data_IF_742552782540
#
_entry.id   IF_742552782540
#
_cell.length_a   1.000
_cell.length_b   1.000
_cell.length_c   1.000
_cell.angle_alpha   90.00
_cell.angle_beta   90.00
_cell.angle_gamma   90.00
#
_symmetry.space_group_name_H-M   'P 1'
#
loop_
_entity.id
_entity.type
_entity.pdbx_description
1 polymer ?
#
# COMPACT_ATOMS: atom_id res chain seq x y z
N UNK A 1 -4.85 4.28 -0.28
CA UNK A 1 -4.13 4.80 -1.10
C UNK A 1 -2.62 5.71 -0.70
N UNK A 2 -3.13 6.62 1.03
CA UNK A 2 -1.97 7.46 1.52
C UNK A 2 -1.04 6.31 2.62
N UNK A 3 -1.22 5.29 2.79
CA UNK A 3 -0.82 4.73 3.45
C UNK A 3 -0.86 5.33 4.85
N UNK A 4 -1.75 5.60 5.92
CA UNK A 4 -2.27 6.24 7.01
C UNK A 4 -2.48 4.88 7.85
N UNK A 5 -2.32 4.59 8.78
CA UNK A 5 -2.02 3.45 10.14
C UNK A 5 -3.69 3.36 9.93
N UNK A 6 -4.99 3.72 10.30
CA UNK A 6 -6.10 4.13 10.21
C UNK A 6 -7.53 4.73 9.17
N UNK A 7 -7.83 3.87 8.77
CA UNK A 7 -9.00 4.20 7.86
C UNK A 7 -10.37 4.49 8.61
N UNK A 8 -11.20 5.33 8.00
CA UNK A 8 -12.39 5.31 8.54
C UNK A 8 -13.72 4.58 7.84
N UNK A 9 -13.53 4.92 6.46
CA UNK A 9 -14.16 4.02 5.05
C UNK A 9 -13.47 3.55 4.42
N UNK A 10 -13.98 3.28 3.23
CA UNK A 10 -13.56 3.13 1.89
C UNK A 10 -14.17 3.45 0.86
N UNK A 11 -13.65 4.36 0.28
CA UNK A 11 -14.15 4.87 -1.35
C UNK A 11 -13.39 3.77 -2.07
N UNK A 12 -14.58 3.42 -3.11
CA UNK A 12 -13.96 2.63 -4.27
C UNK A 12 -14.65 2.95 -5.87
N UNK A 13 -13.80 3.15 -6.64
CA UNK A 13 -14.28 3.78 -7.78
C UNK A 13 -14.27 2.85 -8.43
N UNK A 14 -14.86 2.90 -9.59
CA UNK A 14 -15.27 1.75 -10.97
C UNK A 14 -15.67 2.44 -12.05
N UNK A 15 -15.31 2.17 -13.13
CA UNK A 15 -15.72 2.86 -14.93
C UNK A 15 -16.47 1.35 -14.90
N UNK A 16 -17.85 1.53 -15.80
CA UNK A 16 -18.79 0.35 -16.17
C UNK A 16 -19.98 0.79 -17.17
N UNK A 17 -20.20 0.62 -17.91
CA UNK A 17 -20.66 0.52 -19.20
C UNK A 17 -22.12 0.83 -18.23
N UNK A 18 -23.25 0.29 -17.50
CA UNK A 18 -23.76 0.06 -16.54
C UNK A 18 -23.68 0.63 -15.05
N UNK A 19 -23.57 1.38 -14.34
CA UNK A 19 -23.49 2.02 -13.45
C UNK A 19 -24.29 0.77 -12.40
N UNK A 20 -25.73 1.04 -12.89
CA UNK A 20 -26.99 0.20 -12.25
C UNK A 20 -26.46 -1.62 -11.83
N UNK A 21 -25.91 -1.86 -12.68
CA UNK A 21 -25.59 -3.55 -12.89
C UNK A 21 -24.44 -3.75 -11.48
N UNK A 22 -23.46 -2.77 -11.90
CA UNK A 22 -22.51 -2.75 -10.32
C UNK A 22 -22.86 -2.57 -9.05
N UNK A 23 -23.75 -1.49 -9.01
CA UNK A 23 -24.62 -1.07 -7.50
C UNK A 23 -25.24 -2.50 -7.17
N UNK A 24 -26.58 -2.77 -7.58
CA UNK A 24 -27.02 -3.67 -7.54
C UNK A 24 -26.40 -5.09 -7.13
N UNK A 25 -25.22 -5.71 -7.73
CA UNK A 25 -24.79 -6.47 -6.82
C UNK A 25 -23.50 -6.23 -6.00
N UNK A 26 -23.08 -4.70 -6.08
CA UNK A 26 -22.38 -4.63 -4.56
C UNK A 26 -23.05 -4.32 -3.35
N UNK A 27 -24.34 -3.89 -2.98
CA UNK A 27 -25.41 -4.02 -2.59
C UNK A 27 -25.94 -5.95 -1.82
N UNK A 28 -25.30 -6.66 -2.95
CA UNK A 28 -26.03 -8.13 -2.68
C UNK A 28 -24.62 -8.50 -2.46
N UNK A 29 -23.47 -7.92 -2.26
CA UNK A 29 -22.24 -8.82 -1.81
C UNK A 29 -22.25 -9.32 -0.62
N UNK A 30 -21.94 -10.53 0.10
CA UNK A 30 -22.38 -11.51 1.05
C UNK A 30 -22.19 -11.07 2.73
N UNK A 31 -20.68 -10.39 2.48
CA UNK A 31 -20.59 -9.57 3.82
C UNK A 31 -21.22 -8.48 4.32
N UNK A 32 -22.05 -7.74 3.31
CA UNK A 32 -22.94 -6.65 3.38
C UNK A 32 -23.98 -6.79 4.43
N UNK A 33 -23.95 -6.27 5.69
CA UNK A 33 -24.76 -6.05 7.13
C UNK A 33 -26.08 -5.09 6.83
N UNK A 34 -25.54 -3.68 6.61
CA UNK A 34 -26.57 -2.69 6.29
C UNK A 34 -26.38 -1.92 4.79
N UNK A 35 -27.81 -1.97 4.58
CA UNK A 35 -27.50 -1.00 2.94
C UNK A 35 -28.13 0.51 3.28
N UNK A 36 -26.76 1.17 3.19
CA UNK A 36 -26.90 2.78 3.87
C UNK A 36 -27.51 3.90 2.75
N UNK A 37 -27.24 3.37 1.62
CA UNK A 37 -28.01 4.16 0.53
C UNK A 37 -27.37 3.36 -0.72
N UNK A 38 -28.59 3.03 -1.98
CA UNK A 38 -28.73 2.46 -3.30
C UNK A 38 -28.96 3.39 -3.93
N UNK A 39 -27.89 3.74 -5.20
CA UNK A 39 -28.28 4.85 -6.40
C UNK A 39 -27.61 4.38 -7.44
N UNK A 40 -27.57 5.30 -8.55
CA UNK A 40 -27.12 4.54 -9.95
C UNK A 40 -25.71 4.90 -10.35
N UNK A 41 -25.55 5.44 -9.36
CA UNK A 41 -23.89 5.81 -10.10
C UNK A 41 -23.45 5.67 -8.33
N UNK A 42 -23.62 5.77 -6.77
CA UNK A 42 -23.66 5.97 -6.28
C UNK A 42 -24.00 4.66 -5.12
N UNK A 43 -23.20 4.28 -3.92
CA UNK A 43 -23.76 3.29 -3.42
C UNK A 43 -23.17 3.16 -1.90
N UNK A 44 -24.14 3.07 -0.69
CA UNK A 44 -22.83 2.88 0.60
C UNK A 44 -23.57 1.69 1.47
N UNK A 45 -22.29 1.14 1.81
CA UNK A 45 -23.09 -0.13 2.55
C UNK A 45 -22.15 -0.11 3.75
N UNK A 46 -22.48 -0.85 4.72
CA UNK A 46 -21.97 -1.40 6.23
C UNK A 46 -21.58 -3.09 6.02
N UNK A 47 -20.09 -3.18 6.33
CA UNK A 47 -19.99 -4.63 6.00
C UNK A 47 -20.47 -5.11 7.54
N UNK A 48 -20.31 -6.32 7.64
CA UNK A 48 -20.55 -7.61 8.95
C UNK A 48 -19.14 -6.66 10.31
N UNK A 49 -18.28 -6.19 9.56
CA UNK A 49 -16.97 -6.21 10.32
C UNK A 49 -17.57 -4.26 10.95
N UNK A 50 -18.25 -3.86 10.29
CA UNK A 50 -18.85 -2.76 10.98
C UNK A 50 -18.17 -2.03 10.21
N UNK A 51 -17.23 -1.58 9.21
CA UNK A 51 -16.65 -0.83 8.11
C UNK A 51 -17.82 -0.30 6.81
N UNK A 52 -17.57 0.98 6.67
CA UNK A 52 -18.38 1.75 6.11
C UNK A 52 -17.60 1.33 4.52
N UNK A 53 -18.14 1.03 3.34
CA UNK A 53 -17.82 0.86 2.23
C UNK A 53 -18.97 1.78 1.36
N UNK A 54 -18.03 2.68 0.69
CA UNK A 54 -18.96 3.76 -0.74
C UNK A 54 -18.28 3.54 -1.97
N UNK A 55 -19.17 3.14 -2.79
CA UNK A 55 -18.81 2.74 -4.22
C UNK A 55 -19.08 3.58 -5.86
N UNK A 56 -18.70 3.73 -6.05
CA UNK A 56 -19.44 4.99 -7.18
C UNK A 56 -18.74 4.27 -8.71
N UNK A 57 -19.26 4.84 -9.38
CA UNK A 57 -19.47 4.77 -10.63
C UNK A 57 -19.47 5.78 -11.57
N UNK A 58 -17.78 6.05 -11.97
CA UNK A 58 -17.56 7.15 -12.45
C UNK A 58 -17.25 7.09 -14.18
N UNK A 59 -17.73 8.20 -15.39
CA UNK A 59 -17.26 7.97 -15.98
C UNK A 59 -15.37 7.75 -16.63
N UNK A 60 -14.98 7.18 -17.84
CA UNK A 60 -13.27 6.88 -18.16
C UNK A 60 -12.99 8.36 -17.80
N UNK A 61 -13.23 9.25 -18.74
CA UNK A 61 -12.90 10.08 -18.82
C UNK A 61 -12.71 11.61 -17.30
N UNK A 62 -13.29 10.84 -16.10
CA UNK A 62 -13.55 11.38 -14.80
C UNK A 62 -12.72 10.88 -14.12
N UNK A 63 -12.42 9.41 -14.15
CA UNK A 63 -12.11 8.34 -13.48
C UNK A 63 -10.57 8.94 -12.69
N UNK A 64 -9.60 9.69 -13.35
CA UNK A 64 -8.22 10.28 -12.71
C UNK A 64 -8.77 11.60 -11.68
N UNK A 65 -9.74 12.32 -12.25
CA UNK A 65 -10.14 13.30 -11.25
C UNK A 65 -10.92 13.16 -9.75
N UNK A 66 -11.86 12.01 -10.18
CA UNK A 66 -12.38 11.03 -9.31
C UNK A 66 -11.22 10.69 -8.46
N UNK A 67 -10.17 10.12 -8.69
CA UNK A 67 -9.30 9.52 -8.20
C UNK A 67 -8.48 10.03 -7.08
N UNK A 68 -8.34 11.32 -7.79
CA UNK A 68 -7.50 12.36 -7.11
C UNK A 68 -8.26 12.89 -5.70
N UNK A 69 -9.62 13.13 -6.29
CA UNK A 69 -10.36 13.65 -5.11
C UNK A 69 -10.69 12.85 -4.00
N UNK A 70 -10.72 11.32 -4.30
CA UNK A 70 -11.63 10.46 -3.11
C UNK A 70 -10.04 9.94 -2.64
N UNK A 71 -9.44 10.20 -3.22
CA UNK A 71 -7.48 9.67 -2.13
C UNK A 71 -7.42 11.02 -1.31
N UNK A 72 -7.50 12.23 -1.43
CA UNK A 72 -7.86 13.28 -0.94
C UNK A 72 -6.07 13.49 -0.74
N UNK A 73 -5.36 14.23 0.27
CA UNK A 73 -6.04 13.99 1.59
C UNK A 73 -7.23 15.52 1.01
N UNK A 74 -8.71 16.36 1.77
CA UNK A 74 -8.71 17.52 1.84
C UNK A 74 -7.86 18.64 1.88
N UNK A 75 -7.07 18.84 2.52
CA UNK A 75 -5.93 19.24 2.60
C UNK A 75 -4.96 19.88 1.10
N UNK A 76 -4.74 18.71 0.70
CA UNK A 76 -4.08 18.35 -0.59
C UNK A 76 -5.00 19.30 -1.59
N UNK A 77 -6.35 18.62 -1.58
CA UNK A 77 -7.38 19.02 -2.23
C UNK A 77 -7.77 20.47 -2.83
N UNK A 78 -7.70 20.91 -1.53
CA UNK A 78 -8.25 22.57 -1.42
C UNK A 78 -6.96 22.87 -1.88
N UNK A 79 -5.64 22.89 -1.82
CA UNK A 79 -4.47 23.59 -2.51
C UNK A 79 -4.51 23.57 -3.96
N UNK A 80 -4.98 22.23 -4.40
CA UNK A 80 -4.86 21.98 -5.89
C UNK A 80 -6.14 22.67 -6.64
N UNK A 81 -7.41 22.99 -5.68
CA UNK A 81 -8.31 23.81 -6.46
C UNK A 81 -8.07 25.40 -6.45
N UNK A 82 -7.33 25.73 -5.53
CA UNK A 82 -7.12 26.77 -5.48
C UNK A 82 -5.94 27.42 -6.77
N UNK A 83 -5.04 26.24 -7.03
CA UNK A 83 -4.31 26.71 -7.64
C UNK A 83 -5.01 26.74 -9.45
N UNK A 84 -5.77 25.75 -9.27
CA UNK A 84 -6.94 25.81 -10.37
C UNK A 84 -7.21 26.92 -10.82
N UNK A 85 -7.70 27.54 -9.84
CA UNK A 85 -8.56 28.85 -10.02
C UNK A 85 -8.03 30.30 -10.22
N UNK A 86 -6.19 29.76 -9.49
CA UNK A 86 -5.31 31.24 -10.38
C UNK A 86 -4.98 30.93 -11.37
N UNK A 87 -5.30 29.96 -12.37
CA UNK A 87 -5.15 29.51 -13.52
C UNK A 87 -6.24 29.57 -14.69
N UNK A 88 -7.49 30.19 -13.96
CA UNK A 88 -8.83 30.34 -14.35
C UNK A 88 -9.49 28.95 -15.01
N UNK A 89 -8.96 28.01 -13.84
CA UNK A 89 -9.48 26.57 -14.30
C UNK A 89 -10.50 26.23 -13.20
N UNK A 90 -11.50 25.28 -13.58
CA UNK A 90 -11.68 24.41 -11.68
C UNK A 90 -11.72 22.98 -12.23
N UNK A 91 -11.49 22.41 -10.79
CA UNK A 91 -10.91 21.58 -10.39
C UNK A 91 -12.25 20.72 -9.75
N UNK A 92 -13.32 19.45 -9.72
CA UNK A 92 -13.82 19.29 -8.89
C UNK A 92 -13.29 17.34 -9.36
N UNK A 93 -14.28 16.64 -9.02
CA UNK A 93 -14.06 15.09 -8.90
C UNK A 93 -14.57 14.69 -10.42
N UNK A 94 -15.50 15.32 -11.05
CA UNK A 94 -15.59 15.07 -12.68
C UNK A 94 -14.26 15.52 -13.94
N UNK A 95 -13.42 16.31 -13.26
CA UNK A 95 -12.71 16.81 -14.42
C UNK A 95 -11.58 18.15 -14.10
N UNK A 96 -11.07 18.61 -14.82
CA UNK A 96 -10.43 20.03 -14.55
C UNK A 96 -10.87 20.49 -15.88
N UNK A 97 -11.71 21.78 -15.71
CA UNK A 97 -12.71 22.78 -16.61
C UNK A 97 -12.74 24.02 -17.25
N UNK A 98 -12.26 24.44 -18.28
CA UNK A 98 -12.27 25.70 -18.69
C UNK A 98 -13.56 26.34 -19.29
N UNK A 99 -14.31 27.17 -18.11
CA UNK A 99 -16.01 27.27 -18.20
C UNK A 99 -16.32 25.88 -18.50
N UNK A 100 -17.06 25.34 -19.07
CA UNK A 100 -17.96 24.60 -18.96
C UNK A 100 -17.16 23.45 -20.51
N UNK A 101 -15.87 23.21 -20.78
CA UNK A 101 -14.86 22.89 -21.26
C UNK A 101 -14.32 21.84 -20.58
N UNK A 102 -14.52 20.43 -20.84
CA UNK A 102 -13.13 19.80 -20.57
C UNK A 102 -11.40 19.98 -20.53
N UNK A 103 -10.80 19.91 -19.89
CA UNK A 103 -8.82 19.82 -20.01
C UNK A 103 -8.21 18.63 -19.53
N UNK A 104 -8.88 17.99 -18.55
CA UNK A 104 -8.35 16.97 -18.28
C UNK A 104 -9.45 16.17 -17.13
N UNK A 105 -8.93 15.00 -16.98
CA UNK A 105 -9.94 14.22 -15.52
C UNK A 105 -9.36 12.85 -16.36
N UNK A 106 -8.92 12.28 -17.05
CA UNK A 106 -9.35 10.63 -17.18
C UNK A 106 -8.41 10.39 -16.54
N UNK A 107 -6.96 10.81 -16.26
CA UNK A 107 -6.02 10.13 -15.12
C UNK A 107 -5.45 11.29 -14.09
N UNK A 108 -4.93 10.72 -13.00
CA UNK A 108 -4.42 11.68 -12.06
C UNK A 108 -3.32 12.44 -12.77
N UNK A 109 -2.38 12.38 -13.35
CA UNK A 109 -1.41 12.71 -14.40
C UNK A 109 -1.56 13.94 -15.12
N UNK A 110 -2.48 13.94 -15.99
CA UNK A 110 -3.47 14.67 -16.68
C UNK A 110 -3.79 16.01 -15.82
N UNK A 111 -4.45 15.50 -14.92
CA UNK A 111 -4.91 16.64 -13.67
C UNK A 111 -3.75 17.39 -13.19
N UNK A 112 -2.77 16.67 -12.90
CA UNK A 112 -1.45 17.50 -12.38
C UNK A 112 -0.50 18.38 -13.09
N UNK A 113 -0.77 17.60 -14.60
CA UNK A 113 -0.14 18.01 -15.89
C UNK A 113 -0.95 19.33 -16.36
N UNK A 114 -2.12 19.76 -16.09
CA UNK A 114 -3.06 20.25 -16.36
C UNK A 114 -2.69 21.93 -15.82
N UNK A 115 -2.62 21.31 -14.30
CA UNK A 115 -1.89 22.33 -13.00
C UNK A 115 -0.07 22.71 -13.67
N UNK A 116 0.17 22.50 -14.13
CA UNK A 116 1.69 22.52 -14.19
C UNK A 116 2.40 21.68 -13.50
N UNK A 117 1.84 20.56 -12.87
CA UNK A 117 2.39 20.15 -11.49
C UNK A 117 3.12 18.59 -11.96
N UNK A 118 3.87 17.88 -11.80
CA UNK A 118 4.10 16.69 -12.11
C UNK A 118 3.33 15.80 -10.95
N UNK A 119 3.08 14.49 -11.26
CA UNK A 119 2.31 13.56 -10.78
C UNK A 119 2.50 13.85 -9.23
N UNK A 120 1.95 13.92 -7.91
CA UNK A 120 2.24 13.13 -6.67
C UNK A 120 2.13 12.13 -6.01
N UNK A 121 2.53 11.41 -5.62
CA UNK A 121 2.38 9.96 -4.83
C UNK A 121 1.42 10.48 -3.73
N UNK A 122 0.13 9.36 -3.97
CA UNK A 122 -0.92 9.43 -2.57
C UNK A 122 -0.35 9.57 -1.29
N UNK A 123 1.10 9.12 -0.75
CA UNK A 123 1.32 9.17 0.12
C UNK A 123 1.70 10.66 1.03
N UNK A 124 2.36 10.99 -0.06
CA UNK A 124 2.89 12.71 -0.07
C UNK A 124 1.27 13.80 0.46
N UNK A 125 0.69 13.27 0.09
CA UNK A 125 -1.03 14.36 -0.47
C UNK A 125 -1.40 14.70 0.86
N UNK A 126 -0.31 15.15 2.06
CA UNK A 126 -1.03 15.57 3.50
C UNK A 126 -0.91 17.13 3.61
N UNK A 127 -0.50 17.53 2.66
CA UNK A 127 -0.65 19.32 2.94
C UNK A 127 0.37 19.76 3.76
N UNK A 128 1.68 19.17 3.46
CA UNK A 128 2.69 19.76 4.35
C UNK A 128 3.97 20.11 3.57
N UNK A 129 3.38 20.57 2.22
CA UNK A 129 4.65 21.30 1.34
C UNK A 129 4.73 20.80 0.00
N UNK A 130 3.79 19.65 -0.13
CA UNK A 130 4.35 18.58 -1.21
C UNK A 130 4.03 19.53 -2.56
N UNK A 131 3.06 20.85 -2.55
CA UNK A 131 2.90 21.22 -3.98
C UNK A 131 3.98 22.29 -4.25
N UNK A 132 4.53 22.81 -3.18
CA UNK A 132 5.60 23.63 -3.57
C UNK A 132 7.13 22.67 -3.81
N UNK A 133 7.45 21.69 -2.93
CA UNK A 133 8.17 20.86 -3.45
C UNK A 133 8.63 20.10 -5.01
N UNK A 134 6.89 19.77 -4.96
CA UNK A 134 6.65 19.41 -6.53
C UNK A 134 7.24 20.75 -7.85
N UNK A 135 6.59 22.12 -7.46
CA UNK A 135 7.07 22.68 -8.10
C UNK A 135 8.35 22.78 -8.45
N UNK A 136 9.30 22.70 -7.26
CA UNK A 136 10.45 22.71 -7.40
C UNK A 136 11.51 21.70 -7.90
N UNK A 137 10.86 20.64 -8.30
CA UNK A 137 11.32 19.55 -8.76
C UNK A 137 12.42 18.71 -7.40
N UNK A 138 11.50 18.91 -6.27
CA UNK A 138 12.50 18.38 -4.82
C UNK A 138 11.42 17.69 -4.76
N UNK A 139 10.49 16.76 -5.29
CA UNK A 139 9.75 15.82 -4.56
C UNK A 139 10.75 14.60 -4.04
N UNK A 140 10.69 13.89 -2.92
CA UNK A 140 11.00 12.77 -2.51
C UNK A 140 11.17 11.35 -3.09
N UNK A 141 11.73 10.99 -3.80
CA UNK A 141 11.74 8.86 -4.09
C UNK A 141 11.65 7.98 -3.18
N UNK A 142 10.22 7.93 -2.57
CA UNK A 142 9.87 6.55 -2.29
C UNK A 142 10.01 5.79 -2.58
N UNK A 143 10.11 4.70 -1.62
CA UNK A 143 10.76 3.25 -1.22
C UNK A 143 9.96 2.76 -1.66
N UNK A 144 10.12 1.97 -2.95
CA UNK A 144 9.12 1.10 -3.87
C UNK A 144 9.75 -0.37 -3.34
N UNK A 145 9.25 -1.51 -3.95
CA UNK A 145 9.27 -2.46 -3.63
C UNK A 145 10.52 -3.02 -4.17
N UNK A 146 11.17 -2.72 -5.26
CA UNK A 146 12.00 -2.94 -5.96
C UNK A 146 13.88 -2.41 -5.02
N UNK A 147 13.23 -1.44 -4.28
CA UNK A 147 14.49 -1.24 -3.21
C UNK A 147 14.67 -2.05 -2.26
N UNK A 148 13.50 -2.47 -1.77
CA UNK A 148 13.94 -3.99 -1.04
C UNK A 148 14.94 -4.81 -1.06
N UNK A 149 16.13 -4.43 -0.51
CA UNK A 149 17.55 -5.36 -0.84
C UNK A 149 17.17 -6.70 0.07
N UNK A 150 16.32 -6.90 0.93
CA UNK A 150 16.34 -7.82 2.11
C UNK A 150 15.65 -8.11 3.36
N UNK A 151 15.61 -9.01 4.18
CA UNK A 151 14.74 -9.01 4.81
C UNK A 151 15.54 -9.69 6.31
N UNK A 152 14.95 -8.91 7.75
CA UNK A 152 15.87 -9.26 8.25
C UNK A 152 14.90 -9.97 9.89
N UNK A 153 14.32 -10.76 9.01
CA UNK A 153 13.16 -11.29 10.77
C UNK A 153 12.16 -12.24 9.33
N UNK A 154 12.77 -13.76 9.92
CA UNK A 154 12.20 -14.68 9.44
C UNK A 154 12.45 -15.90 10.16
N UNK A 155 11.70 -16.77 10.18
CA UNK A 155 11.40 -18.42 11.38
C UNK A 155 11.45 -19.30 10.25
N UNK A 156 12.52 -20.49 10.92
CA UNK A 156 12.00 -21.89 9.70
C UNK A 156 11.00 -22.73 10.72
N UNK A 157 11.36 -24.30 9.99
CA UNK A 157 10.41 -25.48 10.72
C UNK A 157 11.92 -25.62 12.30
N UNK A 158 12.55 -25.16 12.22
CA UNK A 158 13.82 -25.40 13.70
C UNK A 158 12.82 -24.56 14.66
N UNK A 159 11.77 -23.54 14.68
CA UNK A 159 11.07 -23.19 15.38
C UNK A 159 9.54 -23.22 15.01
N UNK A 160 9.02 -22.17 14.63
CA UNK A 160 7.62 -21.95 14.56
C UNK A 160 7.09 -21.86 12.81
N UNK A 161 8.22 -21.63 11.88
CA UNK A 161 8.51 -21.90 10.69
C UNK A 161 7.77 -22.64 10.11
N UNK A 162 7.66 -22.64 9.08
CA UNK A 162 6.41 -23.68 8.07
C UNK A 162 7.55 -23.96 6.83
N UNK A 163 8.88 -23.40 6.63
CA UNK A 163 9.46 -23.70 5.66
C UNK A 163 10.99 -24.03 6.05
N UNK A 164 11.46 -25.24 5.96
CA UNK A 164 13.01 -25.42 5.81
C UNK A 164 13.88 -24.00 5.53
N UNK A 165 15.04 -24.43 6.29
CA UNK A 165 15.99 -23.31 5.79
C UNK A 165 16.36 -23.16 4.42
N UNK A 166 16.28 -23.98 3.33
CA UNK A 166 16.69 -24.03 1.97
C UNK A 166 15.97 -23.94 1.16
N UNK A 167 14.38 -23.99 1.66
CA UNK A 167 13.01 -23.67 0.72
C UNK A 167 12.64 -21.82 1.31
N UNK A 168 13.27 -21.61 2.77
CA UNK A 168 13.01 -20.08 3.08
C UNK A 168 13.90 -19.32 2.13
N UNK A 169 15.79 -19.66 2.06
CA UNK A 169 16.48 -18.91 1.07
C UNK A 169 16.47 -18.98 -0.52
N UNK A 170 15.69 -19.77 -1.23
CA UNK A 170 15.41 -20.11 -2.46
C UNK A 170 14.18 -19.08 -2.66
N UNK A 171 13.13 -18.97 -1.86
CA UNK A 171 12.02 -17.97 -2.01
C UNK A 171 12.61 -16.74 -1.63
N UNK A 172 13.33 -16.47 -0.45
CA UNK A 172 14.18 -14.87 -0.48
C UNK A 172 14.71 -14.37 -2.16
N UNK A 173 15.74 -15.56 -2.51
CA UNK A 173 16.39 -15.73 -3.93
C UNK A 173 15.56 -15.37 -5.05
N UNK A 174 14.30 -15.87 -4.74
CA UNK A 174 13.60 -15.61 -6.32
C UNK A 174 12.76 -14.78 -6.03
N UNK A 175 12.60 -13.53 -4.81
CA UNK A 175 12.19 -12.23 -4.92
C UNK A 175 13.28 -11.26 -5.03
N UNK A 176 14.21 -12.07 -5.43
CA UNK A 176 15.41 -10.97 -5.66
C UNK A 176 16.05 -9.67 -4.55
N UNK A 177 15.95 -10.66 -3.36
CA UNK A 177 16.69 -10.67 -2.12
C UNK A 177 18.22 -10.20 -2.10
N UNK A 178 19.17 -9.53 -1.68
CA UNK A 178 20.59 -9.94 -1.83
C UNK A 178 20.71 -10.89 -0.50
N UNK A 179 20.09 -10.41 0.87
CA UNK A 179 20.67 -11.07 2.06
C UNK A 179 19.19 -11.07 2.52
N UNK A 180 19.20 -12.59 4.02
CA UNK A 180 18.07 -12.91 4.35
C UNK A 180 18.23 -13.62 5.65
N UNK A 181 18.15 -12.49 6.95
CA UNK A 181 18.32 -13.12 7.76
C UNK A 181 16.99 -14.27 8.50
N UNK A 182 17.78 -15.37 9.18
CA UNK A 182 16.86 -16.53 9.69
C UNK A 182 17.21 -16.00 11.40
N UNK A 183 15.99 -15.73 12.42
CA UNK A 183 16.06 -15.38 13.31
C UNK A 183 14.86 -16.07 14.20
N UNK A 184 15.17 -17.92 14.15
CA UNK A 184 14.68 -18.84 15.01
C UNK A 184 14.60 -18.21 16.61
N UNK A 185 13.59 -18.52 17.20
CA UNK A 185 13.15 -18.51 18.42
C UNK A 185 14.10 -18.83 19.36
N UNK A 186 14.79 -18.54 20.59
CA UNK A 186 15.62 -18.46 21.44
C UNK A 186 14.91 -19.53 22.42
N UNK A 187 15.81 -20.46 23.29
CA UNK A 187 15.18 -21.38 23.79
C UNK A 187 14.05 -20.89 24.92
N UNK A 188 13.74 -19.56 25.01
CA UNK A 188 13.02 -19.04 25.87
C UNK A 188 11.32 -19.46 25.74
N UNK A 189 11.40 -19.38 24.52
CA UNK A 189 10.06 -19.20 23.73
C UNK A 189 9.34 -21.18 23.40
N UNK A 190 9.26 -21.44 24.81
CA UNK A 190 9.28 -23.29 24.31
C UNK A 190 8.06 -23.61 23.45
N UNK A 191 6.88 -22.75 23.60
CA UNK A 191 5.78 -22.50 22.36
C UNK A 191 6.01 -23.05 21.47
N UNK A 192 7.22 -22.12 20.32
CA UNK A 192 8.03 -21.90 19.46
C UNK A 192 8.98 -23.27 18.84
N UNK A 193 9.12 -23.87 20.15
CA UNK A 193 10.10 -24.61 20.31
C UNK A 193 11.60 -24.23 20.00
N UNK A 194 11.59 -22.98 20.80
CA UNK A 194 12.82 -22.67 20.73
C UNK A 194 14.18 -22.97 20.66
N UNK A 195 15.59 -22.52 20.43
CA UNK A 195 16.74 -23.00 20.01
C UNK A 195 17.59 -23.38 21.09
N UNK A 196 17.97 -24.14 21.89
CA UNK A 196 18.82 -24.52 22.98
C UNK A 196 20.48 -23.72 22.09
N UNK A 197 21.53 -23.89 22.77
CA UNK A 197 22.93 -23.25 22.38
C UNK A 197 23.22 -24.16 21.23
N UNK A 198 22.84 -25.71 21.60
CA UNK A 198 23.53 -26.79 20.56
C UNK A 198 22.51 -27.14 19.26
N UNK A 199 21.38 -26.71 19.49
CA UNK A 199 20.60 -26.54 18.06
C UNK A 199 20.50 -25.45 17.42
N UNK A 200 21.09 -24.02 18.13
CA UNK A 200 21.54 -22.51 17.44
C UNK A 200 23.01 -22.66 16.64
N UNK A 201 23.92 -23.71 17.45
CA UNK A 201 25.06 -23.92 16.19
C UNK A 201 25.11 -24.60 15.51
N UNK A 202 23.81 -25.84 15.35
CA UNK A 202 23.54 -26.74 14.01
C UNK A 202 23.30 -26.01 13.35
N UNK A 203 22.49 -24.81 13.21
CA UNK A 203 21.47 -23.74 12.38
C UNK A 203 22.64 -23.25 11.76
N UNK A 204 23.32 -22.66 12.54
CA UNK A 204 24.55 -21.14 12.44
C UNK A 204 25.63 -22.71 11.22
N UNK A 205 25.87 -23.45 11.80
CA UNK A 205 26.72 -24.39 10.57
C UNK A 205 25.93 -24.83 9.48
N UNK A 206 24.20 -24.87 9.24
CA UNK A 206 23.65 -25.18 8.27
C UNK A 206 23.17 -24.29 7.57
N UNK A 207 23.64 -22.96 7.85
CA UNK A 207 23.65 -21.79 7.04
C UNK A 207 25.15 -21.16 6.54
N UNK A 208 25.57 -21.82 7.26
CA UNK A 208 27.12 -21.74 6.88
C UNK A 208 27.81 -22.60 5.02
N UNK A 209 26.91 -23.85 5.77
CA UNK A 209 26.94 -24.45 4.22
C UNK A 209 26.00 -24.37 3.36
N UNK A 210 25.37 -23.71 3.42
CA UNK A 210 23.63 -23.42 2.23
C UNK A 210 24.59 -22.25 1.84
N UNK A 211 25.42 -20.99 2.28
CA UNK A 211 25.72 -20.17 2.08
C UNK A 211 27.05 -20.07 1.19
N UNK A 212 27.49 -21.47 1.38
CA UNK A 212 28.91 -21.75 0.25
C UNK A 212 27.94 -22.38 -0.91
N UNK A 213 27.08 -22.89 -0.85
CA UNK A 213 26.26 -23.43 -2.33
C UNK A 213 25.20 -22.61 -3.19
N UNK A 214 25.31 -21.08 -2.11
CA UNK A 214 24.11 -20.05 -2.84
C UNK A 214 24.91 -18.86 -3.49
N UNK A 215 24.25 -18.74 -4.84
CA UNK A 215 24.80 -17.61 -5.54
C UNK A 215 23.71 -16.12 -5.46
N UNK A 216 24.13 -14.90 -5.45
CA UNK A 216 23.32 -14.17 -5.82
C UNK A 216 22.83 -13.61 -4.21
N UNK A 217 22.40 -13.97 -3.14
CA UNK A 217 21.69 -13.82 -1.97
C UNK A 217 22.83 -14.08 -0.87
N UNK A 218 22.89 -13.54 0.39
CA UNK A 218 23.74 -14.16 1.65
C UNK A 218 22.46 -14.58 2.95
N UNK A 219 22.33 -15.39 2.94
CA UNK A 219 22.18 -15.92 4.81
C UNK A 219 22.71 -15.49 5.76
N UNK A 220 22.23 -14.36 6.66
CA UNK A 220 22.81 -13.99 7.58
C UNK A 220 21.92 -14.92 8.74
N UNK A 221 22.92 -15.10 9.98
CA UNK A 221 22.57 -15.98 11.07
C UNK A 221 22.01 -14.92 12.04
N UNK A 222 20.87 -14.83 12.53
CA UNK A 222 20.17 -13.98 14.00
C UNK A 222 19.84 -15.04 14.86
N UNK A 223 19.31 -14.83 15.73
CA UNK A 223 18.25 -15.27 16.92
C UNK A 223 17.18 -13.99 17.42
N UNK A 224 16.19 -14.72 17.63
CA UNK A 224 14.91 -13.77 18.44
C UNK A 224 14.92 -14.06 19.70
N UNK A 225 14.95 -13.20 20.58
CA UNK A 225 15.47 -12.97 21.65
C UNK A 225 14.38 -12.46 22.50
N UNK A 226 13.62 -12.66 23.87
CA UNK A 226 13.21 -11.93 24.68
C UNK A 226 14.13 -10.92 25.53
N UNK A 227 14.01 -9.83 25.49
CA UNK A 227 14.55 -8.36 26.70
C UNK A 227 13.57 -8.81 27.81
N UNK A 228 14.47 -9.09 28.32
CA UNK A 228 13.65 -8.95 29.81
C UNK A 228 13.94 -7.60 30.92
N UNK A 229 13.47 -7.79 32.00
CA UNK A 229 13.63 -6.50 32.90
C UNK A 229 14.70 -6.07 33.25
N UNK A 230 15.82 -7.18 33.35
CA UNK A 230 17.29 -6.58 33.77
C UNK A 230 17.74 -6.63 33.12
N UNK A 231 17.64 -7.12 31.23
CA UNK A 231 18.23 -6.61 30.04
C UNK A 231 18.72 -7.71 29.36
#
# INVERSE_FOLDING_TARGET
RRGLETIGDLDILVTAPSGRIVMDRFVAYQEVRDVLAHGATKSSVRLQSGLQVDLRVVPQESYGAALLYFTGSKAHNVVLRQLAQQRGLKLNEYGVFRGDKPVAGETEESVYASLGLPWIPPELREGRGEIDAAKAGRLPHLVDLQDLKGDLHAHTKATDGRHSLQEMAEAARLRGLRYFAITDHSRRLTMAKGLDSARLLQQTEAIDRLNATLSGITILKGIEVDILEDG
#
